data_IF_739341188274
#
_entry.id   IF_739341188274
#
_cell.length_a   1.000
_cell.length_b   1.000
_cell.length_c   1.000
_cell.angle_alpha   90.00
_cell.angle_beta   90.00
_cell.angle_gamma   90.00
#
_symmetry.space_group_name_H-M   'P 1'
#
loop_
_entity.id
_entity.type
_entity.pdbx_description
1 polymer ?
#
# COMPACT_ATOMS: atom_id res chain seq x y z
N UNK A 1 12.99 -12.35 3.51
CA UNK A 1 12.53 -12.54 4.64
C UNK A 1 12.15 -11.09 5.45
N UNK A 2 11.68 -10.36 4.52
CA UNK A 2 11.81 -8.76 4.77
C UNK A 2 10.67 -8.15 4.93
N UNK A 3 9.47 -8.24 4.03
CA UNK A 3 8.65 -7.54 3.99
C UNK A 3 7.22 -7.92 5.10
N UNK A 4 6.56 -9.39 5.00
CA UNK A 4 6.08 -9.50 6.21
C UNK A 4 6.75 -8.88 7.01
N UNK A 5 8.28 -8.53 7.66
CA UNK A 5 8.35 -7.34 9.04
C UNK A 5 7.79 -6.43 8.61
N UNK A 6 8.23 -5.46 7.42
CA UNK A 6 7.65 -4.18 7.22
C UNK A 6 5.87 -3.84 6.87
N UNK A 7 5.42 -4.71 6.77
CA UNK A 7 3.69 -4.94 6.81
C UNK A 7 3.26 -5.12 8.26
N UNK A 8 3.76 -6.05 9.02
CA UNK A 8 3.33 -6.45 10.35
C UNK A 8 4.09 -4.61 11.18
N UNK A 9 4.81 -4.14 11.10
CA UNK A 9 5.46 -3.37 11.89
C UNK A 9 3.83 -1.75 11.34
N UNK A 10 4.00 -1.85 10.05
CA UNK A 10 3.27 -0.62 9.71
C UNK A 10 1.94 -0.77 10.57
N UNK A 11 0.95 -1.99 10.63
CA UNK A 11 -0.07 -1.99 11.80
C UNK A 11 -0.16 -2.02 12.90
N UNK A 12 1.13 -2.56 13.53
CA UNK A 12 1.24 -2.72 14.52
C UNK A 12 1.79 -1.32 15.62
N UNK A 13 2.67 -0.47 14.78
CA UNK A 13 3.25 0.34 15.48
C UNK A 13 3.48 1.48 14.27
N UNK A 14 2.71 2.14 14.03
CA UNK A 14 2.38 2.97 12.93
C UNK A 14 3.31 4.52 13.12
N UNK A 15 3.15 5.26 14.52
CA UNK A 15 4.03 6.09 14.90
C UNK A 15 5.41 5.75 15.01
N UNK A 16 6.07 4.43 14.81
CA UNK A 16 7.55 4.17 15.34
C UNK A 16 8.22 4.61 14.08
N UNK A 17 9.35 4.83 13.97
CA UNK A 17 10.42 4.92 12.99
C UNK A 17 10.62 3.37 12.30
N UNK A 18 10.48 3.58 10.74
CA UNK A 18 10.30 2.48 10.02
C UNK A 18 11.88 1.39 10.70
N UNK A 19 12.12 0.30 10.40
CA UNK A 19 12.88 -0.25 10.89
C UNK A 19 14.10 -0.50 9.94
N UNK A 20 15.24 -0.95 10.20
CA UNK A 20 16.18 -1.42 9.18
C UNK A 20 15.89 -2.65 9.29
N UNK A 21 15.84 -3.06 7.70
CA UNK A 21 16.79 -2.28 7.04
C UNK A 21 15.61 -1.51 6.11
N UNK A 22 14.65 -1.18 6.06
CA UNK A 22 13.35 0.12 5.40
C UNK A 22 14.21 0.94 5.90
N UNK A 23 13.63 1.90 4.85
CA UNK A 23 13.46 3.63 4.65
C UNK A 23 12.15 3.81 4.00
N UNK A 24 11.58 4.79 4.70
CA UNK A 24 10.72 5.08 4.22
C UNK A 24 11.04 6.70 3.46
N UNK A 25 10.23 7.34 2.35
CA UNK A 25 10.53 8.04 1.58
C UNK A 25 9.48 8.83 0.99
N UNK A 26 9.18 10.16 1.44
CA UNK A 26 7.79 10.93 0.44
C UNK A 26 8.68 11.55 -1.11
N UNK A 27 8.43 10.80 -2.26
CA UNK A 27 8.90 12.11 -3.39
C UNK A 27 8.04 13.03 -3.69
N UNK A 28 8.72 14.18 -3.58
CA UNK A 28 7.97 15.35 -3.67
C UNK A 28 7.38 15.98 -4.77
N UNK A 29 8.15 15.41 -5.93
CA UNK A 29 7.57 15.74 -6.83
C UNK A 29 6.32 15.32 -7.43
N UNK A 30 6.13 13.59 -7.24
CA UNK A 30 4.86 13.26 -7.37
C UNK A 30 4.23 12.53 -6.28
N UNK A 31 4.53 13.05 -4.92
CA UNK A 31 3.37 12.88 -4.07
C UNK A 31 3.51 11.81 -2.87
N UNK A 32 3.96 10.78 -3.74
CA UNK A 32 4.11 8.89 -3.57
C UNK A 32 4.88 9.06 -2.26
N UNK A 33 4.24 7.97 -0.91
CA UNK A 33 5.42 7.60 0.43
C UNK A 33 5.37 6.28 -0.36
N UNK A 34 6.77 5.92 -0.50
CA UNK A 34 7.55 4.46 -0.59
C UNK A 34 8.63 3.85 0.41
N UNK A 35 8.88 2.75 0.09
CA UNK A 35 9.74 2.32 1.33
C UNK A 35 10.66 1.30 0.41
N UNK A 36 11.87 1.87 0.99
CA UNK A 36 13.09 0.98 -0.04
C UNK A 36 13.79 0.47 0.95
N UNK A 37 14.17 -1.14 0.72
CA UNK A 37 14.83 -1.56 1.00
C UNK A 37 16.62 -1.62 1.04
N UNK A 38 17.31 -1.20 1.99
CA UNK A 38 18.74 -0.76 1.19
C UNK A 38 19.82 -1.61 1.05
N UNK A 39 19.89 -2.55 1.22
CA UNK A 39 20.27 -3.39 1.27
C UNK A 39 20.80 -4.47 -0.51
N UNK A 40 19.33 -4.31 -1.07
CA UNK A 40 18.56 -4.91 -2.37
C UNK A 40 17.82 -3.99 -3.65
N UNK A 41 17.61 -2.63 -2.87
CA UNK A 41 16.68 -1.59 -3.75
C UNK A 41 15.42 -2.05 -3.71
N UNK A 42 15.20 -3.03 -3.33
CA UNK A 42 13.34 -3.46 -3.53
C UNK A 42 12.35 -2.47 -2.71
N UNK A 43 11.82 -1.92 -3.92
CA UNK A 43 10.55 -0.95 -3.41
C UNK A 43 9.39 -0.96 -3.59
N UNK A 44 8.35 -0.77 -2.33
CA UNK A 44 7.07 -0.82 -2.19
C UNK A 44 6.30 0.77 -1.82
N UNK A 45 5.83 0.75 -3.07
CA UNK A 45 4.89 2.00 -3.24
C UNK A 45 3.33 1.71 -2.04
N UNK A 46 3.22 2.86 -1.14
CA UNK A 46 1.75 3.06 -0.56
C UNK A 46 0.89 3.79 -0.94
N UNK A 47 0.15 2.92 -1.44
CA UNK A 47 -1.16 3.55 -1.87
C UNK A 47 -2.44 4.27 -1.06
N UNK A 48 -2.38 3.64 0.02
CA UNK A 48 -3.45 3.83 0.99
C UNK A 48 -4.00 5.64 0.73
N UNK A 49 -4.82 5.76 1.34
CA UNK A 49 -5.22 7.11 1.30
C UNK A 49 -4.37 8.29 2.10
N UNK A 50 -4.22 7.91 3.71
CA UNK A 50 -3.67 8.36 5.00
C UNK A 50 -2.33 7.25 5.22
N UNK A 51 -1.03 8.03 5.11
CA UNK A 51 0.24 7.37 5.27
C UNK A 51 0.81 8.08 6.29
N UNK A 52 1.27 7.18 7.79
CA UNK A 52 1.99 8.14 8.62
C UNK A 52 3.33 8.11 8.00
N UNK A 53 3.89 9.54 8.30
CA UNK A 53 5.31 9.83 7.57
C UNK A 53 6.24 9.77 9.01
N UNK A 54 5.98 10.28 9.71
CA UNK A 54 6.80 10.10 11.24
C UNK A 54 5.74 10.76 12.42
N UNK A 55 6.19 9.78 13.20
CA UNK A 55 5.45 10.41 14.86
C UNK A 55 4.20 10.84 15.24
N UNK A 56 3.36 10.18 14.45
CA UNK A 56 1.72 10.83 14.21
C UNK A 56 1.61 11.57 13.02
N UNK A 57 2.61 12.45 12.20
CA UNK A 57 2.20 12.86 11.07
C UNK A 57 1.84 11.89 9.81
N UNK A 58 0.56 12.35 9.06
CA UNK A 58 -0.31 11.77 7.78
C UNK A 58 0.42 12.42 6.74
N UNK A 59 0.70 11.86 6.02
CA UNK A 59 0.29 12.45 4.48
C UNK A 59 -0.77 11.93 3.73
N UNK A 60 -1.14 13.38 3.16
CA UNK A 60 -2.17 12.98 2.15
C UNK A 60 -2.35 12.28 0.74
N UNK A 61 -2.54 10.90 0.89
CA UNK A 61 -2.39 10.49 -0.49
C UNK A 61 -3.25 10.24 -1.15
N UNK A 62 -4.43 10.77 -1.08
CA UNK A 62 -5.87 10.50 -1.53
C UNK A 62 -5.98 10.90 -3.00
N UNK A 63 -5.11 11.54 -4.02
CA UNK A 63 -4.76 11.11 -5.15
C UNK A 63 -4.37 10.01 -5.99
N UNK A 64 -3.49 8.77 -5.08
CA UNK A 64 -2.82 8.15 -5.61
C UNK A 64 -4.08 6.75 -5.34
N UNK A 65 -4.70 7.02 -3.65
CA UNK A 65 -5.76 5.88 -3.59
C UNK A 65 -6.77 5.94 -4.76
N UNK A 66 -7.13 6.94 -5.17
CA UNK A 66 -8.25 7.71 -6.17
C UNK A 66 -8.03 6.78 -7.66
N UNK A 67 -6.49 6.73 -7.63
CA UNK A 67 -6.01 6.58 -9.29
C UNK A 67 -6.40 4.36 -9.04
N UNK A 68 -6.08 4.01 -7.83
CA UNK A 68 -6.75 2.42 -7.93
C UNK A 68 -7.48 1.72 -7.27
N UNK A 69 -8.98 2.85 -7.33
CA UNK A 69 -10.31 2.67 -6.80
C UNK A 69 -10.38 2.04 -7.64
N UNK A 70 -11.51 1.06 -6.90
CA UNK A 70 -12.65 0.24 -7.27
C UNK A 70 -14.07 0.27 -7.24
N UNK A 71 -14.85 1.07 -8.21
CA UNK A 71 -15.77 1.53 -7.87
C UNK A 71 -16.98 0.53 -7.79
N UNK A 72 -16.10 -0.93 -8.58
CA UNK A 72 -17.47 -1.78 -8.80
C UNK A 72 -17.56 -2.88 -7.55
N UNK A 73 -17.29 -2.76 -6.77
CA UNK A 73 -17.09 -3.83 -6.18
C UNK A 73 -18.16 -3.24 -4.40
N UNK A 74 -19.13 -2.71 -4.59
CA UNK A 74 -20.10 -2.41 -3.24
C UNK A 74 -20.10 -4.03 -2.48
N UNK A 75 -20.59 -4.81 -2.77
CA UNK A 75 -20.67 -6.42 -2.32
C UNK A 75 -19.73 -6.90 -1.67
N UNK A 76 -18.30 -6.59 -1.84
CA UNK A 76 -17.12 -7.46 -1.78
C UNK A 76 -16.63 -6.77 -0.18
N UNK A 77 -16.68 -5.44 -0.70
CA UNK A 77 -16.21 -4.86 0.45
C UNK A 77 -17.43 -4.67 2.13
N UNK A 78 -18.05 -5.03 1.68
CA UNK A 78 -19.62 -4.73 2.97
C UNK A 78 -19.17 -6.38 3.94
N UNK A 79 -18.76 -7.22 3.04
CA UNK A 79 -18.61 -8.52 3.55
C UNK A 79 -17.73 -8.41 5.07
N UNK A 80 -16.01 -7.69 3.99
CA UNK A 80 -14.99 -7.97 4.54
C UNK A 80 -14.87 -6.69 6.16
N UNK A 81 -15.17 -5.52 5.31
CA UNK A 81 -15.78 -4.45 6.77
C UNK A 81 -16.36 -4.92 7.48
N UNK A 82 -17.44 -5.63 7.91
CA UNK A 82 -17.84 -6.02 9.06
C UNK A 82 -17.07 -6.94 10.27
N UNK A 83 -15.94 -7.35 10.10
CA UNK A 83 -15.12 -8.37 10.93
C UNK A 83 -13.85 -7.44 11.76
N UNK A 84 -13.34 -6.48 11.42
CA UNK A 84 -12.01 -5.20 12.28
C UNK A 84 -11.96 -3.90 12.01
N UNK A 85 -11.81 -4.00 13.04
CA UNK A 85 -11.66 -2.10 12.71
C UNK A 85 -10.29 -1.70 12.84
N UNK A 86 -9.43 -2.54 12.28
CA UNK A 86 -7.63 -1.77 11.94
C UNK A 86 -7.83 -1.80 10.40
N UNK A 87 -6.92 -0.27 10.58
CA UNK A 87 -6.81 -0.02 8.88
C UNK A 87 -5.95 -1.41 8.81
N UNK A 88 -6.32 -2.18 7.53
CA UNK A 88 -5.83 -3.58 6.92
C UNK A 88 -4.67 -2.51 5.87
N UNK A 89 -3.62 -3.51 6.07
CA UNK A 89 -2.79 -3.38 4.81
C UNK A 89 -2.44 -4.42 4.56
N UNK A 90 -3.09 -4.39 2.83
CA UNK A 90 -2.57 -5.30 2.21
C UNK A 90 -1.38 -5.08 1.12
N UNK A 91 -0.51 -6.20 0.87
CA UNK A 91 0.75 -5.67 -0.20
C UNK A 91 0.30 -6.55 -1.57
N UNK A 92 -0.21 -6.00 -2.43
CA UNK A 92 0.13 -6.29 -3.91
C UNK A 92 1.30 -6.79 -4.67
N UNK A 93 1.13 -7.21 -5.40
CA UNK A 93 2.51 -7.50 -7.03
C UNK A 93 1.77 -7.26 -8.36
N UNK A 94 1.48 -5.95 -8.23
CA UNK A 94 1.10 -5.88 -9.88
C UNK A 94 1.88 -5.85 -11.43
N UNK A 95 1.48 -7.44 -12.10
CA UNK A 95 1.76 -7.40 -13.27
C UNK A 95 1.61 -7.62 -14.77
N UNK A 96 0.20 -7.26 -14.04
CA UNK A 96 -0.73 -7.65 -15.52
C UNK A 96 -0.33 -5.82 -16.65
N UNK A 97 0.69 -4.80 -16.22
CA UNK A 97 1.12 -4.42 -16.84
C UNK A 97 2.65 -4.42 -17.34
N UNK A 98 2.93 -4.80 -18.64
CA UNK A 98 3.99 -5.31 -19.41
C UNK A 98 5.37 -5.34 -18.13
N UNK A 99 6.23 -5.63 -18.41
CA UNK A 99 7.62 -6.43 -17.63
C UNK A 99 8.17 -5.29 -16.73
N UNK A 100 7.78 -4.17 -16.03
CA UNK A 100 7.59 -3.62 -14.93
C UNK A 100 6.59 -4.39 -13.45
N UNK A 101 7.45 -5.26 -12.88
CA UNK A 101 6.33 -5.43 -11.18
C UNK A 101 6.39 -4.62 -10.39
N UNK A 102 5.57 -4.16 -10.25
CA UNK A 102 5.25 -2.90 -9.42
C UNK A 102 4.60 -3.97 -8.02
N UNK A 103 4.66 -3.31 -6.40
CA UNK A 103 5.15 -3.63 -5.40
C UNK A 103 4.17 -2.45 -4.26
N UNK A 104 2.96 -2.86 -4.09
CA UNK A 104 2.24 -1.63 -3.49
C UNK A 104 1.76 -2.12 -2.39
N UNK A 105 1.36 -1.28 -1.37
CA UNK A 105 0.36 -1.43 -0.21
C UNK A 105 -0.84 -0.83 -0.37
N UNK A 106 -2.17 -1.25 0.01
CA UNK A 106 -3.32 -0.89 -0.55
C UNK A 106 -4.19 -1.29 1.38
N UNK A 107 -4.94 -0.31 0.94
CA UNK A 107 -5.94 -0.17 2.30
C UNK A 107 -7.35 -1.30 1.81
N UNK A 108 -7.46 -1.53 0.74
CA UNK A 108 -8.80 -2.68 -0.12
C UNK A 108 -8.11 -4.21 -0.39
N UNK A 109 -8.94 -5.07 -0.61
CA UNK A 109 -8.42 -6.51 -0.68
C UNK A 109 -8.82 -6.56 -2.43
N UNK A 110 -8.94 -5.68 -3.00
CA UNK A 110 -9.10 -5.40 -5.01
C UNK A 110 -9.17 -4.34 -4.78
N UNK A 111 -8.50 -4.05 -5.82
CA UNK A 111 -8.12 -2.48 -6.49
C UNK A 111 -7.84 -2.35 -8.19
N UNK A 112 -7.53 -1.72 -8.75
CA UNK A 112 -7.64 -1.55 -10.32
C UNK A 112 -5.99 -1.40 -10.56
N UNK A 113 -5.52 -2.09 -11.87
CA UNK A 113 -3.85 -1.19 -11.89
C UNK A 113 -4.47 -0.07 -12.69
N UNK A 114 -3.33 0.82 -11.76
CA UNK A 114 -3.36 2.14 -12.23
C UNK A 114 -2.90 2.53 -13.27
N UNK A 115 -2.50 1.58 -14.59
CA UNK A 115 -1.27 1.54 -15.55
C UNK A 115 -2.20 1.09 -16.91
N UNK A 116 -2.90 -0.30 -16.21
CA UNK A 116 -4.10 -0.81 -17.82
C UNK A 116 -5.44 -1.07 -16.83
N UNK A 117 -5.52 -0.80 -16.19
CA UNK A 117 -7.34 -0.96 -15.19
C UNK A 117 -7.64 -2.15 -15.37
N UNK A 118 -7.14 -3.51 -15.08
CA UNK A 118 -7.43 -4.49 -15.10
C UNK A 118 -7.52 -4.50 -13.69
N UNK A 119 -8.62 -5.52 -12.85
CA UNK A 119 -8.53 -5.85 -11.46
C UNK A 119 -7.77 -6.37 -10.92
N UNK A 120 -6.90 -6.15 -9.50
CA UNK A 120 -6.29 -6.80 -8.97
C UNK A 120 -6.80 -6.78 -7.84
N UNK A 121 -6.78 -8.42 -7.44
CA UNK A 121 -6.84 -8.59 -5.89
C UNK A 121 -6.90 -10.19 -5.48
N UNK A 122 -7.04 -10.32 -4.09
CA UNK A 122 -6.66 -11.77 -3.83
C UNK A 122 -8.17 -12.51 -3.63
N UNK A 123 -8.18 -13.01 -4.70
CA UNK A 123 -9.08 -14.24 -5.18
C UNK A 123 -8.89 -14.92 -4.25
N UNK A 124 -9.91 -15.67 -2.92
CA UNK A 124 -10.11 -16.75 -2.01
C UNK A 124 -9.39 -18.04 -2.58
#
# INVERSE_FOLDING_TARGET
>A
MDISVLLNFLQDNPDTLIPSPWQQFLDVETGIVFYKHNENGFLIYDFRPLVNIRRGIFWDNSLWSASIDCSDTPQTITNFQNSYGLSRVYLFRITCCADITIHCIVDQPVFQCMLCRCIVGQLP
#
